data_IF_445265625607
#
_entry.id   IF_445265625607
#
_cell.length_a   1.000
_cell.length_b   1.000
_cell.length_c   1.000
_cell.angle_alpha   90.00
_cell.angle_beta   90.00
_cell.angle_gamma   90.00
#
_symmetry.space_group_name_H-M   'P 1'
#
loop_
_entity.id
_entity.type
_entity.pdbx_description
1 polymer ?
#
# COMPACT_ATOMS: atom_id res chain seq x y z
N UNK A 1 5.05 -17.45 -0.41
CA UNK A 1 4.08 -15.95 0.00
C UNK A 1 2.86 -16.28 0.19
N UNK A 2 2.38 -14.62 0.98
CA UNK A 2 0.56 -15.09 1.14
C UNK A 2 0.35 -13.66 0.47
N UNK A 3 -0.99 -13.28 0.04
CA UNK A 3 -1.07 -12.11 -0.87
C UNK A 3 -2.59 -11.75 -0.23
N UNK A 4 -2.48 -10.37 -0.27
CA UNK A 4 -4.28 -10.14 -0.20
C UNK A 4 -4.41 -8.63 -1.48
N UNK A 5 -5.56 -8.77 -2.17
CA UNK A 5 -6.36 -7.87 -2.65
C UNK A 5 -7.43 -7.41 -1.62
N UNK A 6 -7.86 -5.32 -2.16
CA UNK A 6 -8.98 -5.27 -1.98
C UNK A 6 -9.92 -4.67 -3.11
N UNK A 7 -10.76 -3.87 -3.12
CA UNK A 7 -11.85 -3.53 -3.66
C UNK A 7 -12.71 -4.30 -4.10
N UNK A 8 -13.15 -4.40 -5.21
CA UNK A 8 -14.71 -5.34 -5.52
C UNK A 8 -14.65 -6.28 -5.32
N UNK A 9 -13.91 -7.33 -5.03
CA UNK A 9 -13.51 -8.97 -4.74
C UNK A 9 -12.50 -8.79 -3.80
N UNK A 10 -12.11 -8.62 -2.54
CA UNK A 10 -11.32 -8.60 -1.83
C UNK A 10 -10.74 -10.50 -1.20
N UNK A 11 -9.97 -10.97 -1.49
CA UNK A 11 -9.30 -11.63 -1.59
C UNK A 11 -8.05 -12.15 -0.74
N UNK A 12 -7.88 -13.37 0.01
CA UNK A 12 -6.65 -13.86 0.52
C UNK A 12 -6.24 -14.74 -0.24
N UNK A 13 -5.10 -15.01 -0.63
CA UNK A 13 -4.37 -15.53 -1.42
C UNK A 13 -3.07 -16.36 -0.86
N UNK A 14 -3.77 -17.63 -0.56
CA UNK A 14 -2.47 -18.53 0.17
C UNK A 14 -1.60 -18.62 -0.46
N UNK A 15 -0.32 -19.44 0.02
CA UNK A 15 1.19 -20.33 -0.51
C UNK A 15 0.79 -21.43 -1.70
N UNK A 16 -0.41 -21.66 -1.60
CA UNK A 16 -0.97 -23.03 -2.03
C UNK A 16 -1.31 -22.60 -3.48
N UNK A 17 -1.47 -21.10 -3.90
CA UNK A 17 -2.27 -20.47 -4.31
C UNK A 17 -3.79 -20.60 -4.22
N UNK A 18 -4.35 -21.41 -2.95
CA UNK A 18 -5.75 -20.94 -2.97
C UNK A 18 -5.96 -19.50 -2.42
N UNK A 19 -7.73 -19.35 -3.37
CA UNK A 19 -8.25 -17.73 -3.08
C UNK A 19 -9.43 -18.09 -2.08
N UNK A 20 -8.99 -17.16 -0.73
CA UNK A 20 -10.55 -17.72 0.10
C UNK A 20 -10.83 -15.96 -0.22
N UNK A 21 -11.93 -15.59 -0.21
CA UNK A 21 -12.73 -14.07 -0.41
C UNK A 21 -12.98 -14.03 0.67
N UNK A 22 -12.57 -12.40 1.39
CA UNK A 22 -12.67 -11.99 2.92
C UNK A 22 -14.18 -11.35 2.70
N UNK A 23 -14.97 -12.27 3.78
CA UNK A 23 -16.45 -12.17 3.96
C UNK A 23 -16.48 -10.77 4.88
N UNK A 24 -16.95 -9.77 4.54
CA UNK A 24 -17.35 -8.20 5.43
C UNK A 24 -18.85 -8.57 6.18
N UNK A 25 -18.95 -7.96 7.18
CA UNK A 25 -20.02 -7.84 7.69
C UNK A 25 -20.43 -6.62 7.57
N UNK A 26 -19.38 -5.39 7.35
CA UNK A 26 -19.91 -3.86 7.12
C UNK A 26 -18.94 -3.49 6.10
N UNK A 27 -18.82 -2.41 6.55
CA UNK A 27 -17.45 -1.35 5.57
C UNK A 27 -16.55 -2.05 5.59
N UNK A 28 -15.77 -1.70 4.63
CA UNK A 28 -14.54 -2.12 4.51
C UNK A 28 -13.84 -1.44 5.58
N UNK A 29 -12.62 -1.92 6.23
CA UNK A 29 -11.73 -1.28 7.15
C UNK A 29 -10.49 -1.68 7.11
N UNK A 30 -9.51 -1.24 7.06
CA UNK A 30 -7.57 -1.21 7.68
C UNK A 30 -7.21 -2.02 8.44
N UNK A 31 -8.25 -2.54 9.63
CA UNK A 31 -8.60 -3.46 10.87
C UNK A 31 -8.52 -4.90 9.94
N UNK A 32 -8.84 -5.18 9.23
CA UNK A 32 -8.95 -6.53 8.30
C UNK A 32 -7.52 -6.83 7.81
N UNK A 33 -6.57 -6.03 8.14
CA UNK A 33 -5.10 -6.48 7.59
C UNK A 33 -4.52 -7.30 8.46
N UNK A 34 -5.18 -6.99 10.13
CA UNK A 34 -4.59 -7.42 10.92
C UNK A 34 -4.66 -9.39 11.04
N UNK A 35 -6.18 -9.25 10.40
CA UNK A 35 -6.12 -11.12 9.80
C UNK A 35 -5.46 -11.93 9.05
N UNK A 36 -4.98 -10.99 7.99
CA UNK A 36 -3.58 -11.17 7.10
C UNK A 36 -2.86 -11.40 7.85
N UNK A 37 -2.27 -10.22 8.98
CA UNK A 37 -1.04 -10.57 9.64
C UNK A 37 -0.69 -12.30 10.35
N UNK A 38 -1.90 -12.26 10.83
CA UNK A 38 -1.94 -13.47 11.50
C UNK A 38 -2.02 -14.40 10.78
N UNK A 39 -2.93 -14.78 9.43
CA UNK A 39 -2.70 -16.05 8.29
C UNK A 39 -1.19 -16.14 7.99
N UNK A 40 -0.50 -15.05 8.06
CA UNK A 40 0.72 -15.06 7.21
C UNK A 40 1.79 -15.78 8.46
N UNK A 41 1.56 -15.67 9.25
CA UNK A 41 2.24 -16.11 10.84
C UNK A 41 1.69 -17.39 10.86
N UNK A 42 0.39 -17.86 10.72
CA UNK A 42 0.30 -19.36 10.79
C UNK A 42 0.57 -19.95 10.08
N UNK A 43 0.80 -19.72 8.73
CA UNK A 43 1.65 -20.30 7.10
C UNK A 43 2.96 -20.58 7.15
N UNK A 44 3.23 -19.82 8.09
CA UNK A 44 4.77 -19.43 8.12
C UNK A 44 5.20 -18.70 6.57
N UNK A 45 4.79 -17.81 6.09
CA UNK A 45 4.90 -17.36 4.99
C UNK A 45 6.09 -16.46 4.98
N UNK A 46 7.25 -16.80 4.50
CA UNK A 46 8.33 -16.05 3.99
C UNK A 46 8.12 -14.32 3.22
N UNK A 47 6.97 -14.07 2.81
CA UNK A 47 6.90 -12.73 2.65
C UNK A 47 5.58 -12.67 2.50
N UNK A 48 4.67 -11.40 2.61
CA UNK A 48 3.78 -11.11 2.42
C UNK A 48 3.54 -9.33 1.22
N UNK A 49 2.34 -9.75 0.58
CA UNK A 49 2.29 -8.79 -0.48
C UNK A 49 0.66 -8.24 -0.26
N UNK A 50 0.44 -6.91 -0.07
CA UNK A 50 -0.85 -6.42 0.60
C UNK A 50 -1.17 -5.09 -0.58
N UNK A 51 -2.24 -5.30 -0.54
CA UNK A 51 -3.17 -3.83 -0.98
C UNK A 51 -3.29 -3.20 -0.28
N UNK A 52 -3.17 -1.95 -0.37
CA UNK A 52 -3.01 -1.34 0.92
C UNK A 52 -4.49 -0.31 -0.03
N UNK A 53 -5.80 0.17 1.53
CA UNK A 53 -7.09 0.50 0.98
C UNK A 53 -7.36 1.81 1.65
N UNK A 54 -6.32 2.41 2.44
CA UNK A 54 -6.59 3.98 3.25
C UNK A 54 -6.58 4.80 2.08
N UNK A 55 -7.44 6.00 2.07
CA UNK A 55 -8.42 6.77 1.46
C UNK A 55 -8.18 8.23 2.30
N UNK A 56 -7.60 8.00 3.77
CA UNK A 56 -7.64 9.16 4.33
C UNK A 56 -5.73 9.35 4.94
N UNK A 57 -5.39 9.96 5.27
CA UNK A 57 -3.64 10.14 5.71
C UNK A 57 -3.38 9.80 6.65
N UNK A 58 -3.87 9.53 8.50
CA UNK A 58 -4.28 9.06 9.43
C UNK A 58 -4.39 7.42 9.17
N UNK A 59 -5.23 7.07 8.66
CA UNK A 59 -5.23 5.52 8.41
C UNK A 59 -3.94 5.07 7.37
N UNK A 60 -3.58 5.98 6.59
CA UNK A 60 -2.03 5.16 5.60
C UNK A 60 -1.68 5.13 6.37
N UNK A 61 -0.78 6.07 7.37
CA UNK A 61 -0.35 6.01 8.12
C UNK A 61 -0.33 4.92 9.32
N UNK A 62 -1.20 4.70 9.74
CA UNK A 62 -0.87 3.57 10.59
C UNK A 62 -1.24 1.81 10.45
N UNK A 63 -1.62 2.14 8.93
CA UNK A 63 -1.68 0.76 8.11
C UNK A 63 -0.17 0.44 7.46
N UNK A 64 0.34 1.26 7.39
CA UNK A 64 1.66 1.14 6.55
C UNK A 64 2.42 1.17 7.71
N UNK A 65 2.75 2.17 8.50
CA UNK A 65 4.07 2.72 9.21
C UNK A 65 3.74 2.15 10.51
N UNK A 66 2.26 1.78 10.78
CA UNK A 66 2.49 1.25 12.46
C UNK A 66 1.92 -0.14 12.74
N UNK A 67 1.19 -0.86 11.67
CA UNK A 67 0.74 -2.09 11.79
C UNK A 67 1.18 -2.89 11.02
N UNK A 68 1.74 -2.85 9.15
CA UNK A 68 2.41 -3.50 8.44
C UNK A 68 3.61 -3.72 8.22
N UNK A 69 4.10 -2.40 8.87
CA UNK A 69 5.64 -2.09 8.67
C UNK A 69 6.24 -2.49 7.84
N UNK A 70 6.07 -2.42 6.32
CA UNK A 70 6.56 -3.34 5.31
C UNK A 70 8.29 -3.22 4.74
N UNK A 71 8.83 -3.59 4.43
CA UNK A 71 10.43 -3.39 4.09
C UNK A 71 10.04 -2.56 2.84
N UNK A 72 9.22 -2.63 1.67
CA UNK A 72 9.30 -2.61 0.57
C UNK A 72 7.68 -1.41 0.39
N UNK A 73 7.38 -0.48 -0.62
CA UNK A 73 5.85 0.21 -0.70
C UNK A 73 6.30 0.24 -2.22
N UNK A 74 5.20 0.13 -2.71
CA UNK A 74 5.27 0.43 -3.79
C UNK A 74 3.93 1.34 -4.25
N UNK A 75 4.67 2.90 -4.87
CA UNK A 75 2.91 3.69 -5.52
C UNK A 75 3.09 3.41 -6.59
N UNK A 76 1.94 3.33 -7.53
CA UNK A 76 1.61 2.62 -8.56
C UNK A 76 1.16 3.54 -9.71
N UNK A 77 0.48 4.97 -8.97
CA UNK A 77 0.14 5.95 -9.93
C UNK A 77 -0.19 7.40 -8.87
N UNK A 78 -0.96 7.98 -9.06
CA UNK A 78 -1.84 9.01 -8.50
C UNK A 78 -2.44 9.53 -9.58
N UNK A 79 -3.57 9.40 -9.19
CA UNK A 79 -5.48 9.32 -9.90
C UNK A 79 -5.82 10.57 -9.06
N UNK A 80 -6.84 11.28 -9.25
CA UNK A 80 -7.97 11.73 -8.89
C UNK A 80 -9.17 10.92 -8.46
N UNK A 81 -9.20 10.33 -7.11
CA UNK A 81 -10.06 9.28 -6.62
C UNK A 81 -10.16 9.76 -5.48
N UNK A 82 -11.30 9.84 -4.52
CA UNK A 82 -11.72 9.81 -3.43
C UNK A 82 -11.58 10.70 -2.91
N UNK A 83 -11.74 12.04 -3.66
CA UNK A 83 -11.34 13.80 -3.20
C UNK A 83 -11.89 14.40 -1.82
N UNK A 84 -13.37 13.99 -1.28
CA UNK A 84 -13.37 14.47 -0.15
C UNK A 84 -12.68 13.73 0.83
N UNK A 85 -11.75 12.74 0.57
CA UNK A 85 -10.93 12.26 1.55
C UNK A 85 -9.35 12.39 1.57
N UNK A 86 -9.06 12.59 0.56
CA UNK A 86 -7.53 12.36 -0.33
C UNK A 86 -7.58 13.65 -0.56
N UNK A 87 -8.40 14.56 -0.94
CA UNK A 87 -7.98 16.23 -1.11
C UNK A 87 -8.31 16.25 -2.84
N UNK A 88 -8.28 17.78 -3.15
CA UNK A 88 -8.98 17.84 -4.31
C UNK A 88 -7.94 18.10 -5.75
N UNK A 89 -6.88 18.38 -5.20
CA UNK A 89 -5.28 18.05 -6.36
C UNK A 89 -4.93 16.79 -6.28
N UNK A 90 -4.11 16.64 -7.86
CA UNK A 90 -3.10 15.64 -7.55
C UNK A 90 -2.01 15.52 -6.55
N UNK A 91 -1.86 16.71 -6.18
CA UNK A 91 -0.56 16.60 -5.08
C UNK A 91 -1.12 16.53 -3.85
N UNK A 92 -2.46 17.11 -3.31
CA UNK A 92 -3.20 16.31 -2.03
C UNK A 92 -3.11 14.78 -2.10
N UNK A 93 -3.44 14.22 -2.98
CA UNK A 93 -3.54 12.98 -3.01
C UNK A 93 -2.19 12.19 -3.34
N UNK A 94 -0.71 12.69 -3.67
CA UNK A 94 0.07 12.25 -3.76
C UNK A 94 0.83 12.72 -2.25
N UNK A 95 0.51 13.33 -1.18
CA UNK A 95 0.64 13.98 -0.05
C UNK A 95 0.06 12.81 1.22
N UNK A 96 -1.10 12.35 0.32
CA UNK A 96 -1.72 11.60 1.09
C UNK A 96 -1.43 10.07 0.68
N UNK A 97 -0.68 9.82 0.02
CA UNK A 97 -0.56 8.21 -0.43
C UNK A 97 1.12 8.33 0.59
N UNK A 98 1.32 9.45 0.15
CA UNK A 98 3.09 9.57 1.09
C UNK A 98 2.88 9.43 2.48
N UNK A 99 1.88 9.29 3.22
CA UNK A 99 1.73 9.06 4.52
C UNK A 99 1.76 7.61 4.92
N UNK A 100 2.00 6.85 3.80
CA UNK A 100 1.97 5.27 3.93
C UNK A 100 3.71 5.12 3.72
N UNK A 101 4.46 5.79 3.21
CA UNK A 101 6.28 5.37 3.77
C UNK A 101 6.46 5.29 4.65
N UNK A 102 6.96 3.43 5.14
CA UNK A 102 7.74 2.83 6.18
C UNK A 102 9.09 3.89 6.26
N UNK A 103 9.02 3.67 7.82
CA UNK A 103 10.06 3.90 8.37
C UNK A 103 11.51 2.83 7.52
N UNK A 104 12.63 3.58 7.04
CA UNK A 104 14.15 2.62 7.09
C UNK A 104 13.62 1.87 5.92
N UNK A 105 12.85 1.92 5.08
CA UNK A 105 12.00 0.87 3.76
C UNK A 105 12.36 1.32 2.40
N UNK A 106 12.54 0.43 1.52
CA UNK A 106 12.75 0.96 0.04
C UNK A 106 10.85 1.00 -0.55
N UNK A 107 11.01 2.37 -1.34
CA UNK A 107 9.86 2.71 -1.94
C UNK A 107 10.12 3.09 -3.40
N UNK A 108 9.32 2.51 -4.22
CA UNK A 108 9.04 2.42 -5.53
C UNK A 108 8.23 3.45 -6.04
N UNK A 109 8.30 4.56 -6.85
CA UNK A 109 7.95 4.92 -7.85
C UNK A 109 7.62 4.68 -9.44
N UNK A 110 7.00 5.06 -10.02
CA UNK A 110 6.90 5.50 -11.19
C UNK A 110 7.70 7.03 -11.83
N UNK A 111 8.41 6.57 -12.62
CA UNK A 111 8.84 8.44 -13.63
C UNK A 111 7.78 9.01 -13.97
N UNK A 112 7.35 10.05 -13.27
CA UNK A 112 6.69 11.20 -14.04
C UNK A 112 5.38 11.23 -13.01
N UNK A 113 5.60 10.56 -12.01
CA UNK A 113 4.68 10.95 -10.82
C UNK A 113 5.19 12.11 -9.75
N UNK A 114 3.92 12.23 -9.29
CA UNK A 114 4.62 13.32 -7.82
C UNK A 114 5.73 13.03 -7.30
N UNK A 115 7.15 12.47 -7.90
CA UNK A 115 8.38 12.41 -7.15
C UNK A 115 8.88 13.26 -5.64
N UNK A 116 9.05 14.53 -6.17
CA UNK A 116 9.18 15.40 -4.61
C UNK A 116 8.66 15.62 -3.77
N UNK A 117 7.14 14.62 -3.87
CA UNK A 117 6.39 14.96 -2.06
C UNK A 117 6.87 13.38 -2.08
N UNK A 118 7.11 12.71 -2.63
CA UNK A 118 7.23 11.28 -2.15
C UNK A 118 9.10 11.21 -1.86
N UNK A 119 9.51 12.06 -2.59
CA UNK A 119 11.00 12.13 -2.06
C UNK A 119 10.93 12.70 -0.63
N UNK A 120 10.62 13.90 -0.30
CA UNK A 120 10.81 14.43 0.50
C UNK A 120 9.98 13.97 2.01
N UNK A 121 9.15 13.08 2.08
CA UNK A 121 8.86 11.78 2.82
C UNK A 121 9.13 10.79 2.72
N UNK A 122 10.25 10.14 1.89
CA UNK A 122 11.03 9.76 2.18
C UNK A 122 12.64 9.43 2.99
N UNK A 123 12.95 10.76 2.04
CA UNK A 123 14.43 11.10 3.26
C UNK A 123 13.95 11.46 4.14
N UNK A 124 12.27 12.17 5.30
CA UNK A 124 12.09 12.23 6.38
C UNK A 124 11.92 10.67 7.27
N UNK A 125 11.74 9.69 6.40
CA UNK A 125 11.23 8.77 6.96
C UNK A 125 12.57 7.67 6.88
N UNK A 126 13.51 8.48 6.53
CA UNK A 126 14.81 7.44 6.40
C UNK A 126 15.01 6.22 5.05
N UNK A 127 13.90 6.49 4.21
CA UNK A 127 14.08 5.33 3.82
C UNK A 127 14.64 5.67 2.19
N UNK A 128 14.92 4.49 1.10
CA UNK A 128 15.22 4.66 -0.10
C UNK A 128 14.17 4.75 -0.74
N UNK A 129 14.37 6.31 -2.00
CA UNK A 129 13.12 5.88 -2.55
C UNK A 129 14.04 5.79 -4.12
N UNK A 130 13.06 4.88 -5.09
CA UNK A 130 13.80 4.70 -6.56
C UNK A 130 12.90 5.16 -8.00
N UNK A 131 13.13 5.44 -8.55
CA UNK A 131 12.19 6.20 -9.70
C UNK A 131 12.29 4.40 -10.43
N UNK A 132 10.42 4.26 -11.19
CA UNK A 132 10.98 3.16 -12.05
C UNK A 132 10.63 3.82 -13.13
N UNK A 133 11.15 3.85 -14.70
CA UNK A 133 10.87 4.03 -15.93
C UNK A 133 9.46 3.71 -16.24
N UNK A 134 8.49 4.29 -16.70
CA UNK A 134 7.29 4.20 -17.41
C UNK A 134 7.17 3.11 -18.40
N UNK A 135 8.37 2.57 -19.28
CA UNK A 135 8.27 1.48 -20.37
C UNK A 135 8.83 0.50 -19.69
N UNK A 136 8.63 0.05 -18.86
CA UNK A 136 9.42 -1.29 -18.56
C UNK A 136 8.05 -2.44 -18.31
N UNK A 137 6.99 -2.17 -18.80
CA UNK A 137 5.98 -3.31 -19.44
C UNK A 137 5.90 -3.83 -20.56
N UNK A 138 6.69 -4.14 -21.24
CA UNK A 138 7.13 -5.15 -22.80
C UNK A 138 5.52 -5.86 -21.78
N UNK A 139 4.34 -6.42 -22.41
CA UNK A 139 3.78 -7.59 -22.65
C UNK A 139 4.34 -8.95 -23.24
#
# INVERSE_FOLDING_TARGET
>A
MLARTTGSKPVIIFPDGEEKEIKRRGSPSILEGKKVLRKGAEHQAQALVLELMSIHPECGYYESVQMFKPHILVITNVRLDHLAQMGTSKEDIARCLASSIPENGTVFVPQGEFFPVFKEVAERMGSTIIQIPGDSFAE
#
